data_IF_904295035255
#
_entry.id   IF_904295035255
#
_cell.length_a   1.000
_cell.length_b   1.000
_cell.length_c   1.000
_cell.angle_alpha   90.00
_cell.angle_beta   90.00
_cell.angle_gamma   90.00
#
_symmetry.space_group_name_H-M   'P 1'
#
loop_
_entity.id
_entity.type
_entity.pdbx_description
1 polymer ?
#
# COMPACT_ATOMS: atom_id res chain seq x y z
N UNK A 1 2.56 -19.24 -8.05
CA UNK A 1 3.23 -18.02 -8.21
C UNK A 1 1.76 -17.25 -8.21
N UNK A 2 1.33 -17.05 -8.80
CA UNK A 2 -0.01 -16.73 -9.43
C UNK A 2 -0.75 -16.34 -8.22
N UNK A 3 -1.16 -17.05 -7.36
CA UNK A 3 -1.98 -17.72 -6.41
C UNK A 3 -1.28 -16.42 -5.17
N UNK A 4 -0.04 -16.67 -5.24
CA UNK A 4 0.41 -15.08 -4.09
C UNK A 4 0.38 -14.07 -4.13
N UNK A 5 0.44 -13.61 -5.60
CA UNK A 5 0.25 -12.17 -5.41
C UNK A 5 -1.36 -11.99 -5.64
N UNK A 6 -2.04 -12.80 -6.04
CA UNK A 6 -3.46 -12.16 -5.97
C UNK A 6 -3.73 -12.51 -4.43
N UNK A 7 -3.39 -13.27 -3.54
CA UNK A 7 -3.78 -13.47 -2.32
C UNK A 7 -2.70 -11.52 -1.49
N UNK A 8 -1.97 -11.29 -2.10
CA UNK A 8 -1.12 -10.47 -1.87
C UNK A 8 -1.71 -9.09 -2.47
N UNK A 9 -2.97 -8.76 -3.12
CA UNK A 9 -3.48 -7.95 -3.89
C UNK A 9 -4.38 -7.73 -3.23
N UNK A 10 -5.55 -9.14 -2.09
CA UNK A 10 -6.29 -9.11 -1.57
C UNK A 10 -6.49 -8.38 -0.33
N UNK A 11 -5.61 -9.09 0.34
CA UNK A 11 -4.91 -8.66 1.75
C UNK A 11 -4.05 -7.17 1.85
N UNK A 12 -3.97 -6.59 0.68
CA UNK A 12 -3.68 -5.16 0.51
C UNK A 12 -5.03 -4.52 -0.03
N UNK A 13 -5.53 -5.06 -0.24
CA UNK A 13 -7.34 -4.01 -0.69
C UNK A 13 -8.23 -4.40 0.68
N UNK A 14 -8.11 -5.60 1.30
CA UNK A 14 -8.72 -5.77 2.60
C UNK A 14 -7.89 -4.75 3.87
N UNK A 15 -6.64 -4.63 4.11
CA UNK A 15 -5.85 -3.32 4.80
C UNK A 15 -6.44 -2.24 4.13
N UNK A 16 -6.70 -1.97 3.05
CA UNK A 16 -7.10 -0.22 2.77
C UNK A 16 -8.36 -0.19 2.76
N UNK A 17 -9.23 -1.07 2.73
CA UNK A 17 -10.85 -1.07 3.10
C UNK A 17 -11.03 -1.49 4.97
N UNK A 18 -9.95 -1.43 5.99
CA UNK A 18 -9.80 -1.14 6.97
C UNK A 18 -9.13 0.15 7.01
N UNK A 19 -8.51 0.41 6.66
CA UNK A 19 -7.67 2.10 6.72
C UNK A 19 -8.40 3.14 6.27
N UNK A 20 -9.39 3.37 5.12
CA UNK A 20 -10.38 3.85 5.00
C UNK A 20 -11.60 4.21 5.89
N UNK A 21 -11.85 2.50 6.65
CA UNK A 21 -13.11 2.96 7.74
C UNK A 21 -12.47 4.03 9.00
N UNK A 22 -11.53 3.58 8.92
CA UNK A 22 -10.73 4.70 9.57
C UNK A 22 -10.95 6.26 10.00
N UNK A 23 -10.57 6.35 8.29
CA UNK A 23 -11.10 8.08 8.28
C UNK A 23 -12.50 8.60 8.96
N UNK A 24 -12.72 10.03 9.56
CA UNK A 24 -13.35 10.64 10.53
C UNK A 24 -14.51 10.89 9.32
N UNK A 25 -14.25 11.84 8.12
CA UNK A 25 -14.54 12.38 7.56
C UNK A 25 -15.50 11.43 6.25
N UNK A 26 -16.51 11.58 6.61
CA UNK A 26 -17.36 10.55 5.44
C UNK A 26 -17.04 11.31 3.92
N UNK A 27 -17.19 12.46 3.74
CA UNK A 27 -16.61 13.01 2.37
C UNK A 27 -14.95 12.72 1.91
N UNK A 28 -14.27 12.49 2.47
CA UNK A 28 -13.25 12.05 2.27
C UNK A 28 -13.43 10.50 1.80
N UNK A 29 -14.02 9.89 2.37
CA UNK A 29 -14.32 8.25 2.15
C UNK A 29 -14.85 7.90 0.66
N UNK A 30 -15.72 9.04 0.76
CA UNK A 30 -16.47 8.92 -0.83
C UNK A 30 -15.54 9.41 -1.75
N UNK A 31 -14.87 10.61 -1.88
CA UNK A 31 -14.23 11.13 -2.55
C UNK A 31 -12.62 9.96 -2.90
N UNK A 32 -12.23 9.25 -2.13
CA UNK A 32 -11.25 8.06 -2.19
C UNK A 32 -11.89 7.27 -2.64
N UNK A 33 -13.41 6.39 -2.94
CA UNK A 33 -13.88 5.42 -3.07
C UNK A 33 -14.04 5.63 -4.75
N UNK A 34 -14.49 7.08 -4.75
CA UNK A 34 -14.88 7.69 -6.15
C UNK A 34 -13.37 7.59 -7.01
N UNK A 35 -12.45 8.03 -6.18
CA UNK A 35 -10.85 8.30 -6.96
C UNK A 35 -10.53 6.55 -7.52
N UNK A 36 -10.57 5.48 -6.38
CA UNK A 36 -10.45 4.15 -6.86
C UNK A 36 -11.16 4.28 -8.06
N UNK A 37 -12.94 4.23 -7.67
CA UNK A 37 -13.77 3.91 -9.29
C UNK A 37 -13.09 4.48 -11.33
N UNK A 38 -12.42 5.83 -10.80
CA UNK A 38 -12.06 6.35 -11.89
C UNK A 38 -10.28 6.33 -12.09
N UNK A 39 -9.80 5.84 -11.36
CA UNK A 39 -8.52 5.19 -11.48
C UNK A 39 -8.84 3.73 -12.26
N UNK A 40 -9.72 2.96 -11.73
CA UNK A 40 -10.44 1.77 -12.88
C UNK A 40 -10.48 2.01 -13.96
N UNK A 41 -11.25 3.05 -14.20
CA UNK A 41 -12.04 3.67 -15.85
C UNK A 41 -10.74 3.96 -16.36
N UNK A 42 -9.99 4.94 -16.01
CA UNK A 42 -8.43 4.95 -16.73
C UNK A 42 -7.33 3.89 -16.57
N UNK A 43 -7.41 3.51 -15.64
CA UNK A 43 -6.39 1.88 -16.11
C UNK A 43 -7.14 1.17 -17.73
N UNK A 44 -8.37 1.38 -18.14
CA UNK A 44 -8.60 0.26 -18.58
C UNK A 44 -8.04 0.49 -20.09
N UNK A 45 -7.72 1.75 -20.93
CA UNK A 45 -6.82 1.31 -21.93
C UNK A 45 -5.81 0.71 -21.78
N UNK A 46 -5.01 0.99 -20.63
CA UNK A 46 -3.69 0.41 -20.53
C UNK A 46 -4.34 -1.24 -20.15
N UNK A 47 -4.85 -1.76 -19.98
CA UNK A 47 -5.62 -3.48 -19.28
C UNK A 47 -5.67 -3.83 -20.24
N UNK A 48 -6.43 -3.23 -21.49
CA UNK A 48 -7.08 -3.85 -22.20
C UNK A 48 -5.79 -4.18 -23.78
N UNK A 49 -4.60 -3.15 -23.74
CA UNK A 49 -3.50 -3.51 -24.43
C UNK A 49 -2.26 -4.56 -23.75
N UNK A 50 -2.73 -5.12 -22.73
CA UNK A 50 -1.29 -6.00 -21.99
C UNK A 50 -2.04 -7.38 -21.93
N UNK A 51 -1.28 -7.58 -22.31
CA UNK A 51 -1.23 -9.46 -22.36
C UNK A 51 -1.35 -10.37 -21.42
N UNK A 52 -2.49 -10.91 -20.57
CA UNK A 52 -1.89 -11.60 -19.40
C UNK A 52 -0.39 -12.21 -19.43
N UNK A 53 -0.03 -12.96 -20.08
CA UNK A 53 1.17 -13.62 -20.48
C UNK A 53 2.38 -12.73 -20.23
N UNK A 54 2.46 -11.06 -20.49
CA UNK A 54 3.28 -10.36 -20.87
C UNK A 54 3.11 -9.71 -19.26
N UNK A 55 1.77 -9.25 -18.56
CA UNK A 55 2.06 -8.86 -17.53
C UNK A 55 2.87 -10.15 -16.23
N UNK A 56 2.30 -11.55 -16.76
CA UNK A 56 3.33 -11.93 -15.66
C UNK A 56 4.45 -12.52 -16.03
N UNK A 57 5.11 -12.52 -17.05
CA UNK A 57 6.68 -12.69 -17.35
C UNK A 57 7.75 -11.06 -16.31
N UNK A 58 6.66 -10.03 -16.90
CA UNK A 58 7.26 -8.52 -15.98
C UNK A 58 7.04 -8.83 -14.37
N UNK A 59 6.28 -9.47 -14.08
CA UNK A 59 5.95 -9.81 -12.69
C UNK A 59 6.78 -11.36 -12.07
N UNK A 60 6.87 -11.80 -13.29
CA UNK A 60 8.32 -12.88 -12.32
C UNK A 60 9.70 -12.45 -12.98
N UNK A 61 10.10 -11.65 -13.37
CA UNK A 61 11.43 -10.88 -13.66
C UNK A 61 11.38 -10.57 -12.10
N UNK A 62 13.12 -10.72 -11.99
CA UNK A 62 13.42 -10.81 -10.38
C UNK A 62 13.40 -9.02 -9.76
N UNK A 63 13.58 -8.52 -10.76
CA UNK A 63 13.81 -6.92 -10.16
C UNK A 63 12.42 -6.29 -9.89
N UNK A 64 11.43 -7.09 -10.83
CA UNK A 64 9.80 -6.53 -10.42
C UNK A 64 9.50 -7.08 -9.15
N UNK A 65 10.08 -7.83 -8.74
CA UNK A 65 9.61 -8.49 -7.36
C UNK A 65 10.17 -7.46 -6.19
N UNK A 66 11.73 -6.95 -7.01
CA UNK A 66 12.43 -6.27 -5.60
C UNK A 66 11.56 -5.02 -5.64
N UNK A 67 10.99 -4.56 -6.69
CA UNK A 67 10.20 -3.19 -6.78
C UNK A 67 9.22 -3.52 -5.97
N UNK A 68 8.19 -4.24 -6.29
CA UNK A 68 6.80 -4.63 -5.22
C UNK A 68 7.22 -4.59 -4.12
N UNK A 69 8.45 -5.89 -3.63
CA UNK A 69 8.78 -5.57 -2.05
C UNK A 69 9.03 -4.33 -1.45
N UNK A 70 9.97 -3.41 -2.04
CA UNK A 70 10.22 -2.16 -1.82
C UNK A 70 8.67 -1.16 -1.56
N UNK A 71 7.81 -1.15 -2.76
CA UNK A 71 6.44 -0.56 -2.62
C UNK A 71 5.82 -0.75 -1.31
N UNK A 72 6.02 -2.67 -1.29
CA UNK A 72 5.18 -2.54 0.54
C UNK A 72 5.90 -2.32 1.63
N UNK A 73 7.52 -1.91 1.62
CA UNK A 73 8.07 -1.68 2.41
C UNK A 73 7.92 -0.60 2.97
N UNK A 74 7.67 0.67 1.72
CA UNK A 74 7.86 1.96 2.36
C UNK A 74 5.65 1.81 2.44
N UNK A 75 5.14 1.54 2.23
CA UNK A 75 3.75 1.30 2.38
C UNK A 75 3.31 0.79 3.70
N UNK A 76 3.87 -0.47 4.29
CA UNK A 76 4.09 -0.59 5.66
C UNK A 76 4.68 0.49 6.59
N UNK A 77 6.07 1.18 6.39
CA UNK A 77 6.63 2.16 7.20
C UNK A 77 5.71 2.76 7.30
N UNK A 78 4.63 3.81 6.36
CA UNK A 78 3.71 4.71 5.75
C UNK A 78 2.62 4.73 7.33
N UNK A 79 2.00 3.05 7.05
CA UNK A 79 1.24 2.61 7.99
C UNK A 79 1.09 2.44 9.40
N UNK A 80 2.30 2.12 9.52
CA UNK A 80 2.90 1.87 11.10
C UNK A 80 2.85 3.69 11.75
N UNK A 81 3.63 4.22 10.91
CA UNK A 81 3.70 5.70 11.39
C UNK A 81 2.55 6.71 11.20
N UNK A 82 1.32 6.22 10.37
CA UNK A 82 -0.15 6.75 10.86
C UNK A 82 -0.47 5.68 12.27
N UNK A 83 -0.81 4.99 12.31
CA UNK A 83 -0.97 4.00 13.30
C UNK A 83 -0.42 4.51 14.40
N UNK A 84 0.92 4.63 15.04
CA UNK A 84 1.45 5.09 15.69
C UNK A 84 1.28 6.86 16.10
N UNK A 85 0.98 7.50 15.30
CA UNK A 85 0.34 9.00 15.05
C UNK A 85 -0.72 8.97 15.73
N UNK A 86 -1.91 8.39 15.49
CA UNK A 86 -3.25 8.01 16.07
C UNK A 86 -3.18 7.61 18.02
N UNK A 87 -2.31 6.21 17.65
CA UNK A 87 -1.94 5.90 19.17
C UNK A 87 -1.56 7.45 20.54
N UNK A 88 -0.73 8.44 19.65
CA UNK A 88 0.06 9.66 19.97
C UNK A 88 -1.01 10.77 20.85
N UNK A 89 -2.09 10.76 19.23
CA UNK A 89 -3.12 11.53 19.72
C UNK A 89 -4.17 11.31 20.67
N UNK A 90 -3.82 10.27 21.61
CA UNK A 90 -4.68 10.00 22.98
C UNK A 90 -3.64 11.47 23.96
N UNK A 91 -2.38 11.20 23.99
CA UNK A 91 -1.89 12.92 24.95
C UNK A 91 -1.61 14.17 24.41
N UNK A 92 -2.02 14.64 24.98
CA UNK A 92 -2.73 16.28 24.87
C UNK A 92 -1.77 17.12 24.29
N UNK A 93 -0.98 17.06 23.80
CA UNK A 93 0.18 17.76 23.69
C UNK A 93 0.44 17.79 21.96
N UNK A 94 -0.76 19.23 21.54
CA UNK A 94 -1.31 19.61 20.39
C UNK A 94 -0.38 20.45 19.58
N UNK A 95 1.20 20.18 19.40
CA UNK A 95 2.02 20.75 18.46
C UNK A 95 2.49 19.82 17.12
N UNK A 96 1.79 18.97 16.49
CA UNK A 96 2.09 18.22 15.40
C UNK A 96 1.20 18.81 14.29
N UNK A 97 -0.06 19.17 14.44
CA UNK A 97 -1.27 19.20 13.46
C UNK A 97 -0.89 19.19 12.10
N UNK A 98 -0.20 20.00 11.43
CA UNK A 98 -0.09 20.03 9.97
C UNK A 98 0.55 18.77 9.37
N UNK A 99 1.73 18.11 9.99
CA UNK A 99 2.31 16.84 9.41
C UNK A 99 0.92 15.58 9.76
N UNK A 100 0.40 15.78 10.69
CA UNK A 100 -0.43 14.60 11.16
C UNK A 100 -1.67 14.58 10.35
N UNK A 101 -2.18 16.08 10.36
CA UNK A 101 -3.49 15.94 9.63
C UNK A 101 -2.99 15.64 7.96
N UNK A 102 -2.03 15.92 7.04
CA UNK A 102 -1.54 15.39 5.74
C UNK A 102 -1.34 14.27 5.51
N UNK A 103 -0.78 13.34 6.93
CA UNK A 103 -0.46 11.64 6.76
C UNK A 103 -1.99 11.04 7.21
N UNK A 104 -2.87 11.57 8.35
CA UNK A 104 -4.08 11.91 8.00
C UNK A 104 -5.13 10.70 7.02
N UNK A 105 -4.98 11.85 5.94
CA UNK A 105 -5.47 11.76 4.36
C UNK A 105 -5.00 10.68 3.62
N UNK A 106 -3.15 10.32 3.82
CA UNK A 106 -2.98 9.56 2.85
C UNK A 106 -3.81 7.90 3.35
N UNK A 107 -4.11 7.64 2.27
CA UNK A 107 -4.65 6.28 2.22
C UNK A 107 -3.33 5.11 1.70
N UNK A 108 -3.12 3.33 1.88
CA UNK A 108 -2.56 2.63 1.43
C UNK A 108 -2.05 2.90 0.03
N UNK A 109 -0.75 3.56 -0.16
CA UNK A 109 -0.95 3.65 -1.65
C UNK A 109 -0.52 1.83 -2.52
N UNK A 110 -0.71 0.74 -1.73
CA UNK A 110 -0.81 -0.55 -2.08
C UNK A 110 -2.05 -0.66 -2.70
N UNK A 111 -2.97 0.10 -2.42
CA UNK A 111 -4.33 -0.26 -2.88
C UNK A 111 -4.26 0.05 -4.55
N UNK A 112 -3.36 0.49 -5.52
CA UNK A 112 -3.20 1.27 -7.15
C UNK A 112 -2.62 0.20 -7.31
N UNK A 113 -1.58 -0.37 -7.17
CA UNK A 113 -0.89 -1.25 -8.19
C UNK A 113 -1.76 -2.75 -7.37
N UNK A 114 -2.57 -2.97 -6.47
CA UNK A 114 -3.45 -4.27 -6.28
C UNK A 114 -4.76 -4.25 -6.68
N UNK A 115 -5.15 -3.11 -7.39
CA UNK A 115 -6.26 -2.93 -8.11
C UNK A 115 -6.37 -3.22 -9.37
N UNK A 116 -5.36 -2.68 -10.11
CA UNK A 116 -4.50 -2.80 -11.34
C UNK A 116 -4.27 -4.34 -11.75
N UNK A 117 -3.60 -4.94 -10.69
CA UNK A 117 -3.51 -6.39 -10.61
C UNK A 117 -5.10 -7.26 -10.69
N UNK A 118 -5.87 -7.19 -9.72
CA UNK A 118 -6.97 -7.39 -10.00
C UNK A 118 -7.71 -7.13 -10.83
N UNK A 119 -8.02 -5.93 -11.66
CA UNK A 119 -8.55 -5.67 -13.00
C UNK A 119 -7.89 -6.23 -13.96
N UNK A 120 -6.76 -6.93 -13.87
CA UNK A 120 -6.05 -7.43 -15.16
C UNK A 120 -6.87 -9.05 -15.05
N UNK A 121 -6.70 -9.90 -13.89
CA UNK A 121 -6.89 -10.95 -13.74
C UNK A 121 -8.67 -11.06 -14.12
N UNK A 122 -9.44 -10.03 -13.42
CA UNK A 122 -10.71 -10.07 -13.83
C UNK A 122 -11.26 -10.00 -15.55
N UNK A 123 -10.83 -9.53 -16.23
CA UNK A 123 -10.67 -9.46 -17.40
C UNK A 123 -10.59 -10.75 -18.28
N UNK A 124 -9.07 -11.62 -17.91
CA UNK A 124 -8.85 -12.84 -18.14
C UNK A 124 -9.97 -13.92 -17.48
N UNK A 125 -10.41 -13.65 -16.67
CA UNK A 125 -11.42 -14.96 -15.56
C UNK A 125 -12.76 -14.91 -16.44
N UNK A 126 -13.22 -13.99 -16.94
CA UNK A 126 -14.19 -13.97 -17.73
C UNK A 126 -14.54 -13.40 -19.11
N UNK A 127 -13.60 -14.91 -20.01
CA UNK A 127 -13.63 -14.67 -21.25
C UNK A 127 -15.12 -14.81 -22.43
N UNK A 128 -15.71 -13.52 -22.75
CA UNK A 128 -16.83 -13.60 -23.87
C UNK A 128 -17.91 -12.48 -23.12
N UNK A 129 -17.29 -11.81 -22.14
CA UNK A 129 -17.93 -10.72 -21.75
C UNK A 129 -17.13 -9.38 -22.78
N UNK A 130 -18.30 -8.30 -22.69
CA UNK A 130 -17.76 -6.91 -23.55
C UNK A 130 -16.78 -6.57 -22.39
N UNK A 131 -15.09 -6.17 -22.91
CA UNK A 131 -14.06 -5.66 -21.77
C UNK A 131 -14.52 -4.34 -20.91
N UNK A 132 -15.20 -3.48 -21.34
CA UNK A 132 -15.90 -1.95 -20.99
C UNK A 132 -16.84 -2.38 -20.10
N UNK A 133 -17.86 -3.42 -20.34
CA UNK A 133 -18.52 -3.97 -19.16
C UNK A 133 -18.03 -4.37 -17.91
N UNK A 134 -16.99 -4.96 -17.72
CA UNK A 134 -16.40 -6.12 -16.53
C UNK A 134 -15.66 -4.71 -15.84
N UNK A 135 -15.13 -3.57 -17.03
CA UNK A 135 -14.62 -2.57 -16.15
C UNK A 135 -15.52 -1.79 -15.85
N UNK A 136 -16.75 -1.60 -16.18
CA UNK A 136 -17.66 -0.55 -15.38
C UNK A 136 -18.78 -1.61 -14.14
N UNK A 137 -18.51 -2.76 -14.50
CA UNK A 137 -18.68 -3.88 -13.26
C UNK A 137 -17.89 -3.56 -12.05
N UNK A 138 -16.10 -3.82 -12.21
CA UNK A 138 -15.51 -3.69 -11.10
C UNK A 138 -15.06 -2.16 -10.72
N UNK A 139 -15.81 -1.26 -11.45
CA UNK A 139 -15.61 -0.12 -10.96
C UNK A 139 -16.44 0.71 -10.00
N UNK A 140 -17.49 0.22 -10.36
CA UNK A 140 -19.13 0.18 -9.44
C UNK A 140 -19.06 -0.80 -8.07
N UNK A 141 -18.60 -2.03 -8.65
CA UNK A 141 -17.82 -3.09 -7.76
C UNK A 141 -16.87 -2.42 -6.56
N UNK A 142 -16.04 -1.74 -6.82
CA UNK A 142 -14.77 -1.37 -5.96
C UNK A 142 -15.62 0.23 -5.06
N UNK A 143 -16.44 0.92 -6.25
CA UNK A 143 -16.75 1.94 -5.40
C UNK A 143 -18.18 1.42 -4.13
N UNK A 144 -19.04 0.29 -4.64
CA UNK A 144 -20.05 -0.20 -4.00
C UNK A 144 -18.96 -0.89 -1.86
N UNK A 145 -17.96 -2.14 -2.39
CA UNK A 145 -17.33 -2.46 -1.56
C UNK A 145 -16.90 -1.61 -0.86
N UNK A 146 -16.22 -0.44 -1.02
CA UNK A 146 -15.52 0.37 0.28
C UNK A 146 -16.09 1.06 0.83
N UNK A 147 -17.73 1.69 0.28
CA UNK A 147 -18.72 2.82 0.94
C UNK A 147 -19.40 1.63 1.63
N UNK A 148 -19.62 0.60 1.55
CA UNK A 148 -20.39 -0.76 2.29
C UNK A 148 -19.28 -1.15 3.46
N UNK A 149 -18.13 -1.92 2.87
CA UNK A 149 -17.23 -1.84 4.52
C UNK A 149 -17.57 -1.09 5.33
N UNK A 150 -17.30 0.10 5.11
CA UNK A 150 -17.10 1.61 5.87
C UNK A 150 -18.58 1.71 6.54
N UNK A 151 -19.61 1.14 6.02
CA UNK A 151 -20.56 1.25 7.22
C UNK A 151 -20.41 0.05 7.94
N UNK A 152 -20.19 -0.90 7.26
CA UNK A 152 -20.53 -2.46 8.07
C UNK A 152 -19.16 -2.66 9.44
N UNK A 153 -17.85 -2.31 9.24
CA UNK A 153 -17.02 -2.24 9.98
C UNK A 153 -16.76 -1.74 11.21
N UNK A 154 -17.38 -0.34 11.06
CA UNK A 154 -18.08 0.48 12.24
C UNK A 154 -19.19 -0.44 13.02
N UNK A 155 -20.26 -0.98 12.49
CA UNK A 155 -20.96 -1.47 12.96
C UNK A 155 -20.36 -2.80 13.55
N UNK A 156 -19.07 -3.52 13.03
CA UNK A 156 -18.87 -4.99 13.41
C UNK A 156 -17.97 -4.98 14.57
N UNK A 157 -16.72 -3.78 14.52
CA UNK A 157 -15.71 -3.72 15.08
C UNK A 157 -15.62 -2.74 16.41
N UNK A 158 -16.88 -1.78 16.48
CA UNK A 158 -17.06 -1.39 17.73
C UNK A 158 -16.33 -0.48 18.61
N UNK A 159 -15.13 -0.33 18.46
CA UNK A 159 -13.90 0.16 18.93
C UNK A 159 -12.58 0.39 17.52
N UNK A 160 -12.52 1.90 17.98
CA UNK A 160 -10.79 2.54 17.02
C UNK A 160 -9.74 1.25 17.51
N UNK A 161 -9.58 1.04 18.37
CA UNK A 161 -8.32 0.36 19.08
C UNK A 161 -8.06 -0.88 18.73
N UNK A 162 -8.93 -1.65 18.32
CA UNK A 162 -9.23 -3.02 17.52
C UNK A 162 -8.57 -3.24 15.92
N UNK A 163 -9.23 -1.30 15.86
CA UNK A 163 -9.16 -1.80 13.86
C UNK A 163 -8.09 -1.18 13.31
N UNK A 164 -7.17 -0.69 14.55
CA UNK A 164 -5.75 0.26 14.76
C UNK A 164 -4.98 -1.38 14.88
N UNK A 165 -5.10 -1.94 15.49
CA UNK A 165 -4.52 -3.52 15.74
C UNK A 165 -4.54 -4.41 15.01
N UNK A 166 -5.90 -4.49 13.90
CA UNK A 166 -5.91 -5.20 13.03
C UNK A 166 -5.08 -4.68 11.70
N UNK A 167 -5.85 -3.54 11.69
CA UNK A 167 -4.30 -2.77 10.42
C UNK A 167 -3.00 -3.06 10.46
N UNK A 168 -2.20 -3.00 11.84
CA UNK A 168 -1.23 -3.41 12.21
C UNK A 168 -0.66 -4.90 11.85
N UNK A 169 -1.49 -6.28 12.16
CA UNK A 169 -1.76 -7.13 11.82
C UNK A 169 -1.19 -7.33 10.38
N UNK A 170 -2.32 -6.72 9.76
CA UNK A 170 -2.07 -7.20 7.91
C UNK A 170 -1.02 -6.43 7.36
N UNK A 171 -0.82 -5.21 7.71
CA UNK A 171 0.75 -4.96 7.77
C UNK A 171 1.17 -5.85 7.64
N UNK A 172 1.84 -6.18 8.73
CA UNK A 172 2.75 -7.57 9.31
C UNK A 172 2.38 -8.55 8.74
N UNK A 173 1.37 -9.07 8.25
CA UNK A 173 1.19 -10.22 7.54
C UNK A 173 1.30 -9.95 6.07
N UNK A 174 0.78 -8.83 5.33
CA UNK A 174 1.57 -8.38 3.93
C UNK A 174 3.39 -8.47 3.79
N UNK A 175 3.62 -8.05 4.75
CA UNK A 175 5.39 -7.36 4.94
C UNK A 175 5.89 -9.19 4.59
N UNK A 176 5.09 -9.96 6.08
CA UNK A 176 5.28 -11.53 5.98
C UNK A 176 5.46 -12.31 4.74
N UNK A 177 3.85 -11.89 3.85
CA UNK A 177 4.24 -12.27 2.80
C UNK A 177 5.09 -12.03 1.81
N UNK A 178 5.47 -10.71 1.30
CA UNK A 178 6.07 -10.19 0.36
C UNK A 178 7.57 -11.26 0.72
N UNK A 179 7.69 -11.21 1.59
CA UNK A 179 9.16 -11.27 2.19
C UNK A 179 9.43 -12.65 1.94
N UNK A 180 8.30 -13.57 2.09
CA UNK A 180 8.12 -15.06 1.98
C UNK A 180 8.02 -15.24 -0.24
N UNK A 181 7.34 -14.39 -0.70
CA UNK A 181 7.30 -13.99 -1.89
C UNK A 181 8.47 -14.05 -2.77
N UNK A 182 9.56 -12.86 -1.79
CA UNK A 182 10.82 -12.44 -2.40
C UNK A 182 11.88 -14.03 -2.04
N UNK A 183 11.92 -14.48 -1.28
CA UNK A 183 13.11 -15.93 -0.73
C UNK A 183 11.92 -17.10 -1.50
N UNK A 184 10.95 -17.29 -1.52
CA UNK A 184 10.91 -18.65 -2.55
C UNK A 184 11.22 -18.30 -3.80
N UNK A 185 10.97 -17.30 -4.54
CA UNK A 185 11.24 -17.22 -5.88
C UNK A 185 12.12 -18.24 -6.71
N UNK A 186 12.07 -18.81 -7.48
CA UNK A 186 12.76 -20.27 -7.98
C UNK A 186 14.05 -19.28 -8.78
N UNK A 187 14.28 -17.82 -8.73
CA UNK A 187 15.28 -17.56 -9.52
C UNK A 187 16.30 -17.07 -7.82
N UNK A 188 16.38 -17.58 -7.14
CA UNK A 188 17.12 -17.71 -5.94
C UNK A 188 17.62 -18.69 -5.83
N UNK A 189 18.08 -19.54 -7.09
CA UNK A 189 19.14 -20.80 -6.47
C UNK A 189 20.35 -20.12 -5.95
N UNK A 190 20.58 -21.02 -4.61
CA UNK A 190 22.18 -20.57 -4.32
C UNK A 190 23.24 -20.71 -4.79
N UNK A 191 23.21 -19.47 -5.52
CA UNK A 191 24.57 -18.76 -6.56
C UNK A 191 25.59 -19.32 -5.38
N UNK A 192 26.93 -20.52 -5.64
CA UNK A 192 27.40 -20.79 -4.73
C UNK A 192 28.88 -20.30 -5.71
N UNK A 193 28.82 -19.09 -6.09
CA UNK A 193 29.71 -18.06 -6.27
C UNK A 193 30.02 -17.27 -6.06
N UNK A 194 30.75 -16.38 -5.04
CA UNK A 194 31.15 -15.26 -4.43
C UNK A 194 30.93 -14.52 -5.43
N UNK A 195 29.65 -13.62 -5.68
CA UNK A 195 29.49 -12.09 -6.80
C UNK A 195 30.51 -11.08 -5.81
N UNK A 196 30.94 -10.76 -6.64
CA UNK A 196 31.62 -9.95 -6.35
C UNK A 196 30.72 -8.55 -5.27
N UNK A 197 31.07 -7.93 -4.04
CA UNK A 197 30.07 -7.62 -3.12
C UNK A 197 30.49 -6.16 -3.65
N UNK A 198 29.00 -5.88 -4.01
CA UNK A 198 28.92 -4.42 -4.80
C UNK A 198 29.24 -3.29 -3.34
N UNK A 199 30.42 -3.05 -2.97
CA UNK A 199 30.51 -2.42 -2.08
C UNK A 199 29.83 -0.45 -2.36
N UNK A 200 29.78 -0.32 -3.62
CA UNK A 200 29.43 1.10 -3.65
C UNK A 200 28.15 0.97 -3.93
N UNK A 201 27.35 -0.07 -3.86
CA UNK A 201 25.77 -0.11 -3.92
C UNK A 201 25.68 -0.56 -2.36
N UNK A 202 26.31 -0.96 -1.06
CA UNK A 202 26.76 -1.12 0.02
C UNK A 202 26.29 0.42 0.72
N UNK A 203 27.60 1.07 0.03
CA UNK A 203 27.69 2.76 0.63
C UNK A 203 26.97 3.22 0.44
N UNK A 204 25.98 3.21 -1.05
CA UNK A 204 25.06 4.45 -1.57
C UNK A 204 23.81 3.98 -0.29
N UNK A 205 23.62 2.85 -0.45
CA UNK A 205 22.20 2.61 0.42
C UNK A 205 22.92 3.24 2.01
N UNK A 206 23.58 2.69 2.36
CA UNK A 206 23.66 3.11 3.80
C UNK A 206 23.91 4.71 3.71
N UNK A 207 24.40 5.41 3.08
CA UNK A 207 24.98 6.77 2.84
C UNK A 207 23.10 7.57 2.64
N UNK A 208 22.44 6.76 1.75
CA UNK A 208 21.00 7.28 1.66
C UNK A 208 20.22 7.19 3.45
N UNK A 209 20.21 6.22 3.78
CA UNK A 209 19.86 6.32 5.08
C UNK A 209 20.21 6.78 6.13
N UNK A 210 21.34 6.96 6.19
CA UNK A 210 21.90 8.21 7.11
C UNK A 210 21.80 10.04 6.86
N UNK A 211 21.27 9.94 5.31
CA UNK A 211 20.75 11.29 4.75
C UNK A 211 19.72 11.44 5.09
N UNK A 212 18.29 10.37 4.51
CA UNK A 212 17.14 10.50 5.18
C UNK A 212 17.01 10.47 6.93
N UNK A 213 18.00 10.32 7.38
CA UNK A 213 17.60 10.46 9.50
C UNK A 213 18.31 11.49 9.39
N UNK A 214 19.52 12.29 8.78
CA UNK A 214 19.99 13.56 9.13
C UNK A 214 18.90 14.57 8.70
N UNK A 215 18.26 14.64 7.33
CA UNK A 215 17.63 15.42 7.28
C UNK A 215 15.85 15.28 8.50
N UNK A 216 15.32 13.96 9.19
CA UNK A 216 14.11 13.68 9.90
C UNK A 216 15.12 14.70 11.06
N UNK A 217 16.10 14.06 11.63
CA UNK A 217 16.61 14.96 13.11
C UNK A 217 16.92 16.31 12.64
N UNK A 218 17.17 17.06 11.67
CA UNK A 218 17.65 18.74 10.99
C UNK A 218 15.73 19.33 11.25
N UNK A 219 15.19 18.77 10.43
CA UNK A 219 13.75 19.19 10.61
C UNK A 219 13.25 18.99 12.25
N UNK A 220 13.23 18.36 12.99
CA UNK A 220 12.95 18.25 14.50
C UNK A 220 13.81 19.09 15.24
N UNK A 221 15.35 19.51 14.65
CA UNK A 221 16.16 20.32 15.53
C UNK A 221 16.21 21.79 15.28
N UNK A 222 15.52 22.51 14.26
CA UNK A 222 15.14 23.26 13.36
C UNK A 222 13.86 24.12 14.03
N UNK A 223 12.87 22.64 14.23
CA UNK A 223 11.83 23.17 14.67
C UNK A 223 11.82 23.21 16.32
N UNK A 224 12.54 22.27 17.24
CA UNK A 224 12.74 22.77 18.57
C UNK A 224 13.59 24.12 18.70
N UNK A 225 14.15 24.63 17.89
CA UNK A 225 14.52 25.86 17.99
C UNK A 225 13.59 26.94 17.83
N UNK A 226 12.92 26.85 17.15
CA UNK A 226 11.85 27.89 16.47
C UNK A 226 10.55 27.92 17.95
N UNK A 227 10.48 26.88 18.30
CA UNK A 227 9.67 26.54 19.40
C UNK A 227 9.96 27.19 20.78
N UNK A 228 11.68 27.42 21.00
CA UNK A 228 12.10 28.03 22.52
C UNK A 228 12.19 29.72 22.28
N UNK A 229 11.98 30.54 20.80
CA UNK A 229 11.70 31.72 20.66
C UNK A 229 10.55 32.30 20.10
N UNK A 230 9.78 31.45 21.09
CA UNK A 230 8.15 32.15 20.72
C UNK A 230 7.53 32.03 22.25
#
# INVERSE_FOLDING_TARGET
>A
MDNIFLLLAFFAVVKSLFMTTLLPDRRYRIAFSLLLGVFVMLSHSYVVELNKLQVQRMLSERSALFDISLVVMVDSLLTVYFCLARLRNREPEQRFAWYTTLVRHMPSLLIFPALFYLHINLLFSLPGVAFTTVTWGLAAGVVVVFVAASLFARNLIGGKDLLIELIMLLTLLLFLLTVCSAVFHPSNTVISHSAPVDWLGCLGTLGLLLGLTLVGWLITAVRRRLQKKS
#
